data_IF_077696204901
#
_entry.id   IF_077696204901
#
_cell.length_a   1.000
_cell.length_b   1.000
_cell.length_c   1.000
_cell.angle_alpha   90.00
_cell.angle_beta   90.00
_cell.angle_gamma   90.00
#
_symmetry.space_group_name_H-M   'P 1'
#
loop_
_entity.id
_entity.type
_entity.pdbx_description
1 polymer ?
#
# COMPACT_ATOMS: atom_id res chain seq x y z
N UNK A 1 7.55 -2.21 5.11
CA UNK A 1 7.55 -1.01 3.83
C UNK A 1 6.30 -0.04 4.21
N UNK A 2 6.33 0.82 3.55
CA UNK A 2 5.82 1.74 3.09
C UNK A 2 5.30 2.54 2.14
N UNK A 3 5.34 1.72 0.93
CA UNK A 3 5.19 1.97 -0.15
C UNK A 3 4.37 3.54 -0.63
N UNK A 4 3.23 3.41 -0.25
CA UNK A 4 2.32 4.69 -0.52
C UNK A 4 2.88 6.07 0.24
N UNK A 5 3.24 6.10 1.01
CA UNK A 5 3.50 7.10 1.94
C UNK A 5 5.13 7.85 1.08
N UNK A 6 6.17 6.80 1.02
CA UNK A 6 7.12 7.04 0.27
C UNK A 6 6.61 7.59 -1.40
N UNK A 7 5.74 7.17 -1.79
CA UNK A 7 5.02 7.67 -3.50
C UNK A 7 4.52 8.91 -3.17
N UNK A 8 4.18 9.34 -1.80
CA UNK A 8 3.33 10.74 -1.81
C UNK A 8 4.66 11.74 -1.29
N UNK A 9 5.92 10.65 -0.61
CA UNK A 9 6.83 12.00 -0.55
C UNK A 9 7.59 11.76 -1.92
N UNK A 10 7.83 11.38 -2.56
CA UNK A 10 8.22 11.33 -3.75
C UNK A 10 7.89 12.44 -4.50
N UNK A 11 6.30 12.20 -4.86
CA UNK A 11 5.61 13.02 -5.68
C UNK A 11 5.55 14.13 -4.97
N UNK A 12 5.70 14.65 -4.24
CA UNK A 12 6.14 16.33 -3.45
C UNK A 12 7.16 16.64 -3.85
N UNK A 13 8.38 15.70 -3.58
CA UNK A 13 9.71 16.37 -4.13
C UNK A 13 9.78 16.65 -5.44
N UNK A 14 9.27 16.23 -6.46
CA UNK A 14 9.31 15.99 -8.11
C UNK A 14 8.07 17.27 -8.10
N UNK A 15 7.14 17.60 -7.21
CA UNK A 15 6.52 19.12 -8.09
C UNK A 15 7.02 20.32 -8.02
N UNK A 16 8.82 20.19 -6.89
CA UNK A 16 9.30 21.56 -6.95
C UNK A 16 9.91 21.18 -8.52
N UNK A 17 10.23 20.31 -9.20
CA UNK A 17 11.25 20.01 -9.94
C UNK A 17 10.58 20.75 -11.57
N UNK A 18 10.60 21.86 -12.04
CA UNK A 18 10.37 22.76 -13.20
C UNK A 18 10.70 22.22 -14.46
N UNK A 19 10.24 20.77 -15.35
CA UNK A 19 10.86 20.46 -16.44
C UNK A 19 10.35 21.54 -17.40
N UNK A 20 10.98 21.93 -18.57
CA UNK A 20 10.40 23.10 -19.37
C UNK A 20 9.34 22.07 -20.91
N UNK A 21 10.10 20.78 -20.79
CA UNK A 21 8.72 20.27 -21.57
C UNK A 21 7.74 20.10 -20.40
N UNK A 22 6.34 20.14 -20.98
CA UNK A 22 5.38 20.10 -20.02
C UNK A 22 4.21 19.07 -21.08
N UNK A 23 3.69 18.20 -20.84
CA UNK A 23 2.48 17.50 -21.59
C UNK A 23 1.23 17.77 -21.09
N UNK A 24 0.47 18.50 -22.16
CA UNK A 24 -1.11 18.88 -21.41
C UNK A 24 -1.75 17.75 -21.75
N UNK A 25 -3.01 17.97 -20.13
CA UNK A 25 -3.69 16.53 -20.59
C UNK A 25 -4.87 16.80 -21.78
N UNK A 26 -5.01 15.66 -22.16
CA UNK A 26 -6.02 15.35 -22.97
C UNK A 26 -7.67 15.72 -22.57
N UNK A 27 -8.49 15.61 -23.17
CA UNK A 27 -9.42 15.56 -22.55
C UNK A 27 -10.02 13.89 -22.16
N UNK A 28 -10.46 13.80 -20.73
CA UNK A 28 -10.69 12.61 -20.40
C UNK A 28 -12.05 12.39 -20.85
N UNK A 29 -12.17 10.98 -22.27
CA UNK A 29 -13.65 10.81 -23.20
C UNK A 29 -14.36 9.92 -22.30
N UNK A 30 -13.43 9.10 -21.05
CA UNK A 30 -14.28 7.94 -20.45
C UNK A 30 -14.51 8.88 -18.66
N UNK A 31 -15.78 8.50 -18.16
CA UNK A 31 -16.41 9.39 -17.33
C UNK A 31 -16.01 8.19 -16.11
N UNK A 32 -14.95 8.50 -14.88
CA UNK A 32 -15.01 8.08 -13.88
C UNK A 32 -16.15 8.51 -12.61
N UNK A 33 -17.27 7.80 -12.51
CA UNK A 33 -18.12 8.06 -11.54
C UNK A 33 -17.57 8.39 -10.07
N UNK A 34 -18.16 9.15 -9.28
CA UNK A 34 -17.88 9.45 -8.22
C UNK A 34 -17.79 9.18 -6.90
N UNK A 35 -18.80 7.78 -7.38
CA UNK A 35 -18.49 6.62 -6.45
C UNK A 35 -17.05 5.92 -6.30
N UNK A 36 -16.69 5.52 -7.89
CA UNK A 36 -15.19 5.18 -8.01
C UNK A 36 -13.84 5.53 -7.59
N UNK A 37 -14.47 6.95 -7.75
CA UNK A 37 -13.38 7.71 -7.34
C UNK A 37 -13.46 7.95 -5.78
N UNK A 38 -13.87 8.12 -4.99
CA UNK A 38 -14.44 8.45 -3.79
C UNK A 38 -13.81 6.74 -2.94
N UNK A 39 -14.38 5.79 -3.72
CA UNK A 39 -13.95 4.26 -3.09
C UNK A 39 -12.28 3.98 -3.24
N UNK A 40 -12.01 4.51 -4.63
CA UNK A 40 -10.25 4.47 -4.98
C UNK A 40 -9.21 5.31 -3.75
N UNK A 41 -9.90 6.72 -3.68
CA UNK A 41 -8.82 7.42 -2.73
C UNK A 41 -9.26 6.69 -1.35
N UNK A 42 -10.46 6.39 -0.47
CA UNK A 42 -10.69 5.61 0.78
C UNK A 42 -9.84 4.63 0.77
N UNK A 43 -10.04 3.50 -0.45
CA UNK A 43 -8.85 2.41 -0.28
C UNK A 43 -7.24 2.99 -0.36
N UNK A 44 -7.07 3.83 -0.54
CA UNK A 44 -5.19 4.51 -0.41
C UNK A 44 -5.36 4.82 0.47
N UNK A 45 -6.57 5.55 0.94
CA UNK A 45 -6.17 6.20 2.54
C UNK A 45 -5.89 4.85 3.66
N UNK A 46 -6.68 3.68 3.64
CA UNK A 46 -6.98 3.25 4.34
C UNK A 46 -5.29 2.26 4.41
N UNK A 47 -4.98 1.85 3.04
CA UNK A 47 -3.51 1.21 2.62
C UNK A 47 -2.13 2.22 3.52
N UNK A 48 -2.63 3.35 3.23
CA UNK A 48 -1.72 4.24 3.72
C UNK A 48 -1.56 4.57 5.18
N UNK A 49 -2.92 4.41 5.94
CA UNK A 49 -2.91 4.14 7.55
C UNK A 49 -2.44 2.88 7.70
N UNK A 50 -2.95 1.50 7.42
CA UNK A 50 -2.11 0.52 7.83
C UNK A 50 -0.88 -0.01 7.79
N UNK A 51 0.17 0.65 6.76
CA UNK A 51 1.31 1.15 6.27
C UNK A 51 2.28 1.80 7.54
N UNK A 52 1.48 2.74 7.57
CA UNK A 52 2.39 3.94 8.67
C UNK A 52 1.77 2.90 10.31
N UNK A 53 0.45 2.50 10.57
CA UNK A 53 0.87 1.90 11.97
C UNK A 53 1.89 0.38 11.84
N UNK A 54 1.66 -0.46 10.97
CA UNK A 54 2.37 -1.28 10.79
C UNK A 54 4.31 -0.55 11.25
N UNK A 55 4.53 0.41 10.41
CA UNK A 55 6.15 0.86 10.76
C UNK A 55 6.01 1.57 12.36
N UNK A 56 5.29 1.73 13.02
CA UNK A 56 4.62 1.84 14.23
C UNK A 56 5.20 0.91 15.44
N UNK A 57 4.64 -0.28 14.74
CA UNK A 57 4.82 -1.32 15.48
C UNK A 57 6.22 -1.94 15.47
N UNK A 58 6.84 -1.92 14.06
CA UNK A 58 8.29 -2.73 13.89
C UNK A 58 8.86 -2.03 14.47
N UNK A 59 8.88 -0.60 14.98
CA UNK A 59 9.47 0.39 15.65
C UNK A 59 9.79 -0.22 16.57
N UNK A 60 8.23 -0.06 17.21
CA UNK A 60 8.42 -0.33 18.79
C UNK A 60 8.53 -1.94 19.15
N UNK A 61 8.64 -2.83 18.22
CA UNK A 61 9.56 -4.30 18.81
C UNK A 61 11.32 -4.07 18.44
N UNK A 62 11.18 -3.26 17.47
CA UNK A 62 12.92 -3.45 17.62
C UNK A 62 13.66 -2.56 18.13
N UNK A 63 12.73 -1.47 19.19
CA UNK A 63 14.00 -0.34 20.21
C UNK A 63 13.39 -1.01 21.57
N UNK A 64 12.61 -2.33 21.56
CA UNK A 64 11.91 -2.61 22.83
C UNK A 64 11.05 -1.44 23.57
N UNK A 65 10.25 -0.71 22.48
CA UNK A 65 9.07 -0.01 23.23
C UNK A 65 7.86 -0.27 23.48
N UNK A 66 6.59 -0.41 24.30
CA UNK A 66 5.58 -0.57 24.58
C UNK A 66 4.83 0.02 23.77
N UNK A 67 4.49 0.52 22.52
CA UNK A 67 3.74 1.24 21.91
C UNK A 67 2.66 0.65 21.61
N UNK A 68 1.34 1.39 22.46
CA UNK A 68 0.01 0.69 22.08
C UNK A 68 -0.47 1.17 20.96
N UNK A 69 -1.02 0.64 19.54
CA UNK A 69 -1.49 1.46 18.37
C UNK A 69 -2.98 1.93 18.84
N UNK A 70 -3.89 1.14 19.93
CA UNK A 70 -5.22 1.72 20.36
C UNK A 70 -4.75 2.87 20.78
N UNK A 71 -3.67 3.27 21.55
CA UNK A 71 -3.51 4.78 22.05
C UNK A 71 -2.99 5.56 20.86
N UNK A 72 -1.88 5.43 20.10
CA UNK A 72 -1.70 5.83 18.68
C UNK A 72 -3.02 6.48 18.15
N UNK A 73 -3.79 5.56 17.82
CA UNK A 73 -4.83 5.50 16.91
C UNK A 73 -5.95 7.18 17.86
N UNK A 74 -6.28 6.65 19.23
CA UNK A 74 -6.97 7.85 19.98
C UNK A 74 -6.42 9.14 20.16
N UNK A 75 -4.54 8.96 19.98
CA UNK A 75 -4.07 10.30 20.06
C UNK A 75 -4.26 10.84 18.72
N UNK A 76 -4.37 9.99 17.67
CA UNK A 76 -4.60 10.85 16.39
C UNK A 76 -6.19 11.33 16.01
N UNK A 77 -7.04 10.80 16.65
CA UNK A 77 -8.49 11.42 16.91
C UNK A 77 -8.34 12.16 17.84
N UNK A 78 -7.13 12.78 18.82
CA UNK A 78 -7.48 14.24 19.77
C UNK A 78 -7.28 15.76 19.08
N UNK A 79 -6.96 15.48 17.59
CA UNK A 79 -6.37 17.23 17.23
C UNK A 79 -6.07 17.16 16.03
N UNK A 80 -5.34 15.81 15.92
CA UNK A 80 -4.63 15.39 14.19
C UNK A 80 -5.58 16.01 12.95
N UNK A 81 -4.93 16.69 12.22
CA UNK A 81 -5.25 16.33 11.02
C UNK A 81 -6.01 15.41 9.88
N UNK A 82 -5.72 14.15 10.33
CA UNK A 82 -5.96 12.67 10.12
C UNK A 82 -7.27 12.50 10.44
N UNK A 83 -7.93 13.03 11.28
CA UNK A 83 -8.94 12.60 12.17
C UNK A 83 -9.80 12.49 11.65
N UNK A 84 -10.55 11.27 11.70
CA UNK A 84 -11.59 10.53 10.59
C UNK A 84 -12.31 9.14 10.99
N UNK A 85 -13.58 8.98 10.78
CA UNK A 85 -14.07 7.70 11.50
C UNK A 85 -13.44 6.13 10.83
N UNK A 86 -12.68 6.39 10.36
CA UNK A 86 -11.48 5.02 9.43
C UNK A 86 -10.58 5.04 11.17
N UNK A 87 -10.44 6.02 12.17
CA UNK A 87 -9.41 5.57 12.72
C UNK A 87 -10.24 4.97 13.79
N UNK A 88 -11.54 5.09 14.06
CA UNK A 88 -12.71 4.27 15.01
C UNK A 88 -12.58 2.88 14.52
N UNK A 89 -12.55 2.52 13.19
CA UNK A 89 -12.61 1.09 12.88
C UNK A 89 -11.17 0.61 13.04
N UNK A 90 -10.50 1.03 13.03
CA UNK A 90 -9.37 0.70 12.86
C UNK A 90 -8.73 0.46 14.39
N UNK A 91 -9.04 1.29 15.43
CA UNK A 91 -9.57 0.93 16.71
C UNK A 91 -10.25 0.24 17.21
N UNK A 92 -11.40 -0.59 16.57
CA UNK A 92 -12.11 -1.49 16.87
C UNK A 92 -11.17 -2.93 16.43
N UNK A 93 -10.81 -2.07 15.45
CA UNK A 93 -10.03 -4.18 14.89
C UNK A 93 -8.84 -4.33 15.80
N UNK A 94 -8.16 -3.12 15.58
CA UNK A 94 -6.84 -3.10 17.25
C UNK A 94 -7.34 -3.90 18.20
N UNK A 95 -7.97 -3.34 18.84
CA UNK A 95 -8.34 -3.60 19.73
C UNK A 95 -9.23 -5.45 20.25
N UNK A 96 -9.69 -6.05 19.04
CA UNK A 96 -10.11 -6.97 19.31
C UNK A 96 -8.99 -7.93 18.84
N UNK A 97 -8.09 -7.53 18.01
CA UNK A 97 -7.06 -8.33 17.00
C UNK A 97 -5.82 -7.93 17.22
N UNK A 98 -4.88 -8.67 17.81
CA UNK A 98 -3.31 -8.20 18.01
C UNK A 98 -2.26 -8.12 16.72
N UNK A 99 -2.96 -8.55 15.75
CA UNK A 99 -2.16 -8.31 14.28
C UNK A 99 -2.63 -7.84 13.24
N UNK A 100 -1.69 -7.57 12.49
CA UNK A 100 -2.01 -7.00 11.59
C UNK A 100 -2.69 -7.73 10.52
N UNK A 101 -2.31 -8.90 10.81
CA UNK A 101 -2.84 -9.86 9.11
C UNK A 101 -3.93 -10.31 10.00
N UNK A 102 -4.96 -10.02 11.05
CA UNK A 102 -6.38 -10.63 11.65
C UNK A 102 -6.92 -9.36 11.47
N UNK A 103 -7.18 -8.70 10.49
CA UNK A 103 -7.71 -7.50 10.44
C UNK A 103 -8.50 -7.66 9.05
N UNK A 104 -9.46 -8.41 9.28
CA UNK A 104 -10.52 -9.17 8.34
C UNK A 104 -11.37 -8.09 7.58
N UNK A 105 -12.29 -7.37 8.75
CA UNK A 105 -13.17 -6.51 8.02
C UNK A 105 -12.69 -5.73 6.72
N UNK A 106 -11.11 -4.69 7.33
CA UNK A 106 -10.00 -4.01 6.87
C UNK A 106 -10.05 -4.40 5.36
N UNK A 107 -8.94 -6.14 5.51
CA UNK A 107 -9.07 -6.58 4.06
C UNK A 107 -9.93 -6.68 3.06
N UNK A 108 -11.32 -7.77 3.98
CA UNK A 108 -12.30 -7.72 2.85
C UNK A 108 -12.96 -6.11 2.29
N UNK A 109 -12.88 -5.15 3.52
CA UNK A 109 -13.21 -3.76 2.34
C UNK A 109 -12.70 -3.73 1.24
N UNK A 110 -11.23 -3.97 1.29
CA UNK A 110 -10.75 -3.62 0.13
C UNK A 110 -10.06 -4.21 -0.87
N UNK A 111 -10.72 -5.76 -0.58
CA UNK A 111 -10.97 -6.61 -1.59
C UNK A 111 -12.55 -5.95 -2.19
N UNK A 112 -13.28 -5.70 -1.72
CA UNK A 112 -14.25 -5.11 -2.73
C UNK A 112 -14.53 -4.00 -2.98
N UNK A 113 -13.60 -3.09 -2.95
CA UNK A 113 -13.49 -1.96 -3.45
C UNK A 113 -12.32 -2.12 -4.52
N UNK A 114 -11.44 -3.37 -4.69
CA UNK A 114 -10.32 -3.76 -5.57
C UNK A 114 -10.69 -3.11 -7.05
N UNK A 115 -12.04 -3.49 -7.29
CA UNK A 115 -12.34 -2.88 -8.86
C UNK A 115 -12.61 -1.53 -8.83
N UNK A 116 -13.00 -0.70 -7.82
CA UNK A 116 -13.01 0.78 -8.01
C UNK A 116 -11.47 1.17 -8.39
N UNK A 117 -10.84 1.18 -7.89
CA UNK A 117 -9.27 1.78 -7.32
C UNK A 117 -8.46 1.00 -9.16
N UNK A 118 -8.85 -0.33 -9.06
CA UNK A 118 -8.33 -1.00 -10.67
C UNK A 118 -8.76 -0.09 -11.93
N UNK A 119 -10.30 0.16 -11.94
CA UNK A 119 -10.94 1.19 -13.02
C UNK A 119 -10.37 2.78 -12.72
N UNK A 120 -10.17 3.15 -11.98
CA UNK A 120 -9.38 4.38 -11.95
C UNK A 120 -8.39 4.71 -12.42
N UNK A 121 -7.29 4.05 -11.74
CA UNK A 121 -6.11 3.55 -12.36
C UNK A 121 -5.82 3.45 -13.85
N UNK A 122 -6.74 2.11 -14.70
CA UNK A 122 -7.34 2.11 -16.07
C UNK A 122 -6.85 3.58 -16.52
N UNK A 123 -8.19 4.47 -16.43
CA UNK A 123 -8.35 5.70 -17.16
C UNK A 123 -7.34 6.43 -16.68
N UNK A 124 -6.62 6.73 -15.46
CA UNK A 124 -5.59 7.63 -15.45
C UNK A 124 -4.30 7.31 -15.75
N UNK A 125 -3.86 6.22 -16.21
CA UNK A 125 -2.91 5.46 -16.68
C UNK A 125 -3.08 5.78 -18.09
N UNK A 126 -4.46 5.65 -18.60
CA UNK A 126 -4.82 5.54 -19.99
C UNK A 126 -4.22 7.52 -20.52
N UNK A 127 -5.10 8.17 -19.76
CA UNK A 127 -4.86 9.56 -19.99
C UNK A 127 -3.66 10.34 -19.51
N UNK A 128 -2.43 9.51 -19.32
CA UNK A 128 -1.27 10.24 -18.70
C UNK A 128 -1.19 11.03 -17.41
N UNK A 129 -2.62 10.60 -16.69
CA UNK A 129 -2.46 11.03 -15.11
C UNK A 129 -1.76 10.70 -13.95
N UNK A 130 -0.81 11.08 -13.57
CA UNK A 130 -0.04 10.33 -12.37
C UNK A 130 -0.54 10.63 -11.13
N UNK A 131 -0.60 8.96 -10.40
CA UNK A 131 -1.66 8.78 -9.67
C UNK A 131 -0.44 7.92 -8.47
N UNK A 132 0.47 8.54 -8.27
CA UNK A 132 1.72 7.46 -7.63
C UNK A 132 1.31 6.68 -6.24
N UNK A 133 0.62 7.31 -5.31
CA UNK A 133 -0.01 6.83 -4.13
C UNK A 133 -0.99 5.71 -4.04
N UNK A 134 -2.44 6.42 -5.56
CA UNK A 134 -3.34 5.13 -5.63
C UNK A 134 -2.81 3.98 -6.29
N UNK A 135 -1.58 3.85 -7.15
CA UNK A 135 -1.03 3.04 -7.60
C UNK A 135 -0.25 2.28 -6.85
N UNK A 136 0.82 3.13 -5.65
CA UNK A 136 1.53 2.04 -4.89
C UNK A 136 0.60 1.09 -3.94
N UNK A 137 -0.71 1.76 -2.91
CA UNK A 137 -1.61 1.58 -2.45
C UNK A 137 -2.33 0.31 -3.10
N UNK A 138 -2.61 0.10 -4.56
CA UNK A 138 -2.98 -1.33 -5.15
C UNK A 138 -1.84 -1.89 -5.04
N UNK A 139 -0.45 -2.28 -5.81
CA UNK A 139 0.22 -2.50 -5.58
C UNK A 139 0.69 -3.23 -4.28
N UNK A 140 0.81 -2.60 -3.62
CA UNK A 140 0.69 -3.18 -2.10
C UNK A 140 -0.28 -4.11 -1.83
N UNK A 141 -1.40 -3.90 -1.68
CA UNK A 141 -2.58 -4.87 -1.35
C UNK A 141 -2.42 -5.96 -2.22
N UNK A 142 -2.18 -5.86 -3.57
CA UNK A 142 -2.08 -7.07 -4.29
C UNK A 142 -0.98 -8.13 -4.02
N UNK A 143 0.09 -7.18 -3.72
CA UNK A 143 1.32 -7.97 -3.29
C UNK A 143 1.04 -9.26 -1.99
N UNK A 144 0.23 -8.24 -1.45
CA UNK A 144 -0.24 -8.94 0.23
C UNK A 144 -0.98 -10.05 -0.34
N UNK A 145 -1.94 -10.36 -1.11
CA UNK A 145 -3.24 -11.45 -1.24
C UNK A 145 -3.10 -11.97 -2.59
N UNK A 146 -1.84 -11.88 -3.31
CA UNK A 146 -1.74 -12.58 -4.59
C UNK A 146 -1.02 -13.94 -3.63
N UNK A 147 -1.89 -15.35 -4.53
CA UNK A 147 -1.06 -16.51 -4.29
C UNK A 147 0.49 -16.72 -4.68
N UNK A 148 0.16 -16.25 -6.49
CA UNK A 148 1.02 -16.24 -7.21
C UNK A 148 1.85 -14.77 -7.35
N UNK A 149 2.50 -14.30 -6.43
CA UNK A 149 3.39 -13.09 -6.38
C UNK A 149 5.07 -12.76 -7.43
N UNK A 150 4.71 -12.22 -8.85
CA UNK A 150 5.89 -11.63 -9.63
C UNK A 150 6.97 -10.88 -8.66
N UNK A 151 7.11 -10.90 -7.87
CA UNK A 151 7.71 -10.31 -6.80
C UNK A 151 8.86 -11.95 -6.64
N UNK A 152 8.34 -13.02 -6.67
CA UNK A 152 9.11 -14.23 -6.91
C UNK A 152 10.64 -14.40 -7.74
N UNK A 153 10.16 -13.64 -9.19
CA UNK A 153 11.56 -13.08 -10.47
C UNK A 153 12.12 -12.38 -9.63
N UNK A 154 12.18 -11.24 -8.87
CA UNK A 154 12.92 -10.53 -8.23
C UNK A 154 13.71 -11.12 -7.17
N UNK A 155 13.54 -12.28 -6.43
CA UNK A 155 14.28 -12.99 -5.96
C UNK A 155 15.19 -14.14 -6.85
N UNK A 156 14.48 -14.62 -7.83
CA UNK A 156 14.88 -15.37 -8.87
C UNK A 156 16.01 -14.96 -9.55
N UNK A 157 16.10 -13.45 -9.68
CA UNK A 157 17.37 -12.55 -10.39
C UNK A 157 18.08 -12.15 -9.48
N UNK A 158 18.01 -11.74 -7.89
CA UNK A 158 18.84 -11.85 -7.09
C UNK A 158 19.64 -13.08 -6.97
N UNK A 159 18.96 -14.52 -7.05
CA UNK A 159 19.62 -15.79 -6.94
C UNK A 159 20.58 -15.90 -8.10
N UNK A 160 20.08 -15.48 -9.34
CA UNK A 160 21.04 -15.34 -10.63
C UNK A 160 22.75 -14.39 -10.70
N UNK A 161 22.13 -13.44 -10.59
CA UNK A 161 23.65 -12.43 -10.04
C UNK A 161 24.28 -12.59 -9.12
N UNK A 162 23.81 -12.90 -7.65
CA UNK A 162 24.31 -12.86 -6.26
C UNK A 162 23.83 -14.18 -5.66
N UNK A 163 23.83 -15.52 -6.09
CA UNK A 163 23.45 -16.55 -5.27
C UNK A 163 22.76 -16.19 -3.49
N UNK A 164 21.61 -14.91 -3.42
CA UNK A 164 20.85 -14.69 -2.93
C UNK A 164 19.76 -15.96 -2.14
N UNK A 165 19.71 -17.03 -2.46
CA UNK A 165 19.34 -18.15 -2.50
C UNK A 165 17.10 -17.72 -2.90
N UNK A 166 16.78 -18.91 -3.08
CA UNK A 166 14.98 -18.56 -2.91
C UNK A 166 14.87 -19.87 -1.87
N UNK A 167 13.65 -19.53 -1.55
CA UNK A 167 12.43 -20.26 -0.85
C UNK A 167 11.64 -21.03 -1.82
N UNK A 168 11.54 -22.49 -1.81
CA UNK A 168 11.14 -23.77 -2.20
C UNK A 168 9.61 -23.31 -1.83
N UNK A 169 8.49 -23.53 -2.56
CA UNK A 169 7.36 -23.14 -2.30
C UNK A 169 6.75 -23.83 -1.30
N UNK A 170 6.94 -25.57 -1.34
CA UNK A 170 6.71 -26.67 -0.40
C UNK A 170 7.46 -26.86 1.13
N UNK A 171 8.52 -26.02 0.90
CA UNK A 171 9.41 -25.99 2.19
C UNK A 171 9.94 -24.82 2.64
N UNK A 172 10.72 -24.80 3.74
CA UNK A 172 11.16 -23.59 4.51
C UNK A 172 12.65 -23.49 4.17
N UNK A 173 12.86 -24.32 2.89
CA UNK A 173 14.11 -24.33 2.81
C UNK A 173 14.49 -23.56 1.26
N UNK A 174 15.83 -22.89 1.85
CA UNK A 174 16.82 -21.84 1.05
C UNK A 174 17.48 -22.67 0.08
N UNK A 175 17.45 -22.37 -0.89
CA UNK A 175 18.08 -23.62 -2.17
C UNK A 175 18.72 -22.22 -3.02
N UNK A 176 19.83 -22.60 -3.65
CA UNK A 176 20.30 -21.69 -4.81
C UNK A 176 19.28 -22.32 -5.90
N UNK A 177 19.34 -21.70 -6.93
CA UNK A 177 18.77 -22.11 -8.17
C UNK A 177 20.26 -22.75 -9.43
N UNK A 178 19.95 -23.57 -9.44
CA UNK A 178 21.02 -24.14 -10.65
C UNK A 178 20.60 -23.35 -12.26
N UNK A 179 21.09 -22.39 -13.18
CA UNK A 179 20.85 -21.81 -13.76
C UNK A 179 22.04 -21.81 -15.59
N UNK A 180 22.42 -22.85 -15.04
CA UNK A 180 22.95 -23.76 -16.27
C UNK A 180 22.26 -24.20 -17.22
#
# INVERSE_FOLDING_TARGET
SIPSISAAYDARLQSNNQYTTKTSMESIDEDISDKNLSDALYFSRVCSMIQGLELITKFSESENHEISIVEVLENWRGGCIIRSNLLLDLKKEFSENNSFYSLDNIFNYLQQNRAAISKVLQITTKNNIPTPVLSASFNWFNNLTSVDNPSNLIQAQRDFFGRHKVQKVDSSEDINIDWD
#
